data_IF_793855405687
#
_entry.id   IF_793855405687
#
_cell.length_a   1.000
_cell.length_b   1.000
_cell.length_c   1.000
_cell.angle_alpha   90.00
_cell.angle_beta   90.00
_cell.angle_gamma   90.00
#
_symmetry.space_group_name_H-M   'P 1'
#
loop_
_entity.id
_entity.type
_entity.pdbx_description
1 polymer ?
#
# COMPACT_ATOMS: atom_id res chain seq x y z
N UNK A 1 -24.06 20.62 -4.74
CA UNK A 1 -22.68 20.13 -5.95
C UNK A 1 -21.53 20.65 -5.21
N UNK A 2 -20.94 20.34 -5.19
CA UNK A 2 -19.56 21.11 -4.70
C UNK A 2 -19.14 22.18 -6.29
N UNK A 3 -18.49 22.50 -5.86
CA UNK A 3 -17.41 23.16 -6.74
C UNK A 3 -16.70 22.40 -6.92
N UNK A 4 -15.58 22.69 -8.38
CA UNK A 4 -14.68 22.43 -8.66
C UNK A 4 -13.47 22.69 -8.03
N UNK A 5 -13.63 24.57 -7.91
CA UNK A 5 -12.48 25.48 -7.27
C UNK A 5 -12.57 24.69 -5.36
N UNK A 6 -13.57 24.58 -5.25
CA UNK A 6 -13.16 24.03 -3.53
C UNK A 6 -13.29 22.06 -3.64
N UNK A 7 -13.22 21.58 -4.31
CA UNK A 7 -12.55 20.83 -4.19
C UNK A 7 -11.26 20.55 -4.17
N UNK A 8 -10.51 21.53 -5.39
CA UNK A 8 -9.40 21.23 -5.78
C UNK A 8 -8.51 22.43 -4.60
N UNK A 9 -9.24 23.39 -3.74
CA UNK A 9 -8.55 23.71 -2.58
C UNK A 9 -8.07 22.51 -1.35
N UNK A 10 -9.34 22.20 -1.78
CA UNK A 10 -9.45 21.01 -0.39
C UNK A 10 -8.26 19.71 -0.60
N UNK A 11 -8.23 19.19 -2.11
CA UNK A 11 -7.46 18.78 -2.25
C UNK A 11 -5.52 19.03 -2.03
N UNK A 12 -5.81 20.22 -2.43
CA UNK A 12 -4.54 20.97 -2.49
C UNK A 12 -4.00 20.67 -0.92
N UNK A 13 -5.07 21.09 0.06
CA UNK A 13 -4.32 21.34 1.46
C UNK A 13 -3.84 19.96 2.17
N UNK A 14 -4.57 18.69 1.15
CA UNK A 14 -4.56 17.33 1.63
C UNK A 14 -3.47 17.03 1.10
N UNK A 15 -3.01 16.98 -0.31
CA UNK A 15 -1.94 16.59 -0.82
C UNK A 15 -0.30 17.39 0.30
N UNK A 16 -0.46 18.28 0.13
CA UNK A 16 0.41 18.79 0.67
C UNK A 16 0.69 18.36 2.38
N UNK A 17 -0.24 18.23 2.98
CA UNK A 17 -0.12 17.69 4.58
C UNK A 17 0.27 16.34 4.47
N UNK A 18 -0.17 15.23 3.44
CA UNK A 18 -0.12 14.02 3.69
C UNK A 18 1.06 13.68 2.57
N UNK A 19 1.34 14.43 1.42
CA UNK A 19 1.79 14.05 0.44
C UNK A 19 3.90 14.98 0.97
N UNK A 20 3.25 16.18 1.22
CA UNK A 20 4.89 17.14 1.21
C UNK A 20 5.10 17.52 -0.11
N UNK A 21 4.14 17.65 -1.12
CA UNK A 21 3.81 18.38 -2.72
C UNK A 21 3.70 19.50 -2.36
N UNK A 22 4.25 20.93 -3.14
CA UNK A 22 3.66 22.20 -2.94
C UNK A 22 2.82 22.37 -3.78
N UNK A 23 2.15 23.24 -3.69
CA UNK A 23 0.71 24.10 -3.75
C UNK A 23 0.95 24.05 -5.67
N UNK A 24 1.81 24.79 -6.28
CA UNK A 24 2.41 24.58 -7.36
C UNK A 24 2.30 23.54 -7.89
N UNK A 25 2.55 22.10 -7.75
CA UNK A 25 2.92 20.70 -8.36
C UNK A 25 1.13 20.35 -8.01
N UNK A 26 0.80 20.76 -6.83
CA UNK A 26 -0.46 20.29 -6.57
C UNK A 26 -1.75 20.55 -7.46
N UNK A 27 -1.85 21.58 -7.86
CA UNK A 27 -2.56 22.27 -9.46
C UNK A 27 -2.11 21.22 -10.53
N UNK A 28 -1.09 20.82 -10.85
CA UNK A 28 -0.91 19.97 -11.93
C UNK A 28 -1.49 18.96 -12.00
N UNK A 29 -1.30 18.11 -10.37
CA UNK A 29 -1.94 16.78 -10.35
C UNK A 29 -3.50 16.64 -10.35
N UNK A 30 -3.94 17.70 -10.14
CA UNK A 30 -5.72 17.78 -9.74
C UNK A 30 -5.54 17.97 -11.17
N UNK A 31 -5.39 18.90 -12.36
CA UNK A 31 -5.53 19.15 -13.83
C UNK A 31 -5.75 17.46 -14.22
N UNK A 32 -4.44 17.28 -13.97
CA UNK A 32 -4.32 15.45 -14.76
C UNK A 32 -5.19 14.70 -13.66
N UNK A 33 -5.67 14.30 -12.28
CA UNK A 33 -6.49 13.79 -12.46
C UNK A 33 -7.98 13.93 -13.30
N UNK A 34 -8.52 14.97 -13.18
CA UNK A 34 -9.50 15.60 -14.05
C UNK A 34 -9.53 15.06 -15.22
N UNK A 35 -8.33 14.91 -16.07
CA UNK A 35 -8.49 14.17 -17.47
C UNK A 35 -8.09 13.18 -17.73
N UNK A 36 -7.53 12.55 -16.42
CA UNK A 36 -7.54 10.53 -16.97
C UNK A 36 -9.64 10.50 -16.12
N UNK A 37 -9.72 11.15 -15.35
CA UNK A 37 -11.03 10.94 -14.56
C UNK A 37 -12.42 11.36 -15.87
N UNK A 38 -12.27 12.34 -16.52
CA UNK A 38 -12.95 12.78 -17.41
C UNK A 38 -13.99 11.57 -17.97
N UNK A 39 -13.71 10.49 -18.31
CA UNK A 39 -14.56 9.54 -19.15
C UNK A 39 -15.74 8.87 -18.38
N UNK A 40 -14.79 9.07 -17.28
CA UNK A 40 -15.90 8.15 -15.84
C UNK A 40 -17.43 9.34 -15.60
N UNK A 41 -16.75 10.91 -15.38
CA UNK A 41 -17.28 11.86 -14.88
C UNK A 41 -18.09 12.06 -15.82
N UNK A 42 -17.78 12.05 -17.17
CA UNK A 42 -18.80 12.15 -18.24
C UNK A 42 -20.13 11.15 -18.13
N UNK A 43 -19.75 9.73 -18.17
CA UNK A 43 -20.64 8.13 -18.17
C UNK A 43 -21.34 8.56 -16.92
N UNK A 44 -21.28 9.24 -15.65
CA UNK A 44 -22.19 9.36 -13.99
C UNK A 44 -22.38 10.23 -14.30
N UNK A 45 -21.98 11.87 -15.18
CA UNK A 45 -23.17 13.00 -15.07
C UNK A 45 -22.57 13.45 -13.48
N UNK A 46 -21.50 12.60 -13.18
CA UNK A 46 -20.56 13.54 -12.01
C UNK A 46 -19.42 12.80 -11.18
N UNK A 47 -18.77 13.31 -10.18
CA UNK A 47 -17.75 12.70 -9.40
C UNK A 47 -18.18 11.54 -8.69
N UNK A 48 -19.49 11.33 -7.81
CA UNK A 48 -19.70 10.18 -7.35
C UNK A 48 -21.12 9.80 -7.84
N UNK A 49 -21.04 8.73 -7.56
CA UNK A 49 -23.18 8.03 -7.88
C UNK A 49 -23.49 7.02 -6.72
N UNK A 50 -24.53 7.38 -5.67
CA UNK A 50 -25.10 6.46 -4.76
C UNK A 50 -26.06 5.60 -5.84
N UNK A 51 -26.12 4.79 -4.78
CA UNK A 51 -27.27 3.62 -4.94
C UNK A 51 -28.38 4.15 -3.97
N UNK A 52 -29.61 4.36 -4.43
CA UNK A 52 -30.50 4.79 -3.50
C UNK A 52 -30.77 3.90 -2.59
N UNK A 53 -30.89 2.54 -2.69
CA UNK A 53 -31.03 1.50 -1.57
C UNK A 53 -29.97 1.50 -0.33
N UNK A 54 -30.50 1.01 0.62
CA UNK A 54 -29.21 0.78 1.89
C UNK A 54 -29.05 -0.29 1.66
N UNK A 55 -27.60 -1.12 2.16
CA UNK A 55 -27.13 -2.27 1.86
C UNK A 55 -26.40 -2.88 3.04
N UNK A 56 -27.01 -4.01 3.22
CA UNK A 56 -26.38 -4.69 4.30
C UNK A 56 -25.08 -5.59 4.18
N UNK A 57 -23.66 -5.57 4.21
CA UNK A 57 -22.39 -6.45 4.64
C UNK A 57 -22.99 -7.22 5.86
N UNK A 58 -22.98 -8.64 5.67
CA UNK A 58 -22.31 -9.52 6.86
C UNK A 58 -20.51 -9.71 6.66
N UNK A 59 -19.97 -9.77 7.61
CA UNK A 59 -18.34 -9.89 7.87
C UNK A 59 -18.86 -11.87 7.23
N UNK A 60 -17.95 -12.25 6.66
CA UNK A 60 -17.51 -13.69 6.35
C UNK A 60 -17.48 -14.53 7.70
N UNK A 61 -18.27 -15.59 7.61
CA UNK A 61 -17.56 -16.47 9.02
C UNK A 61 -16.93 -17.03 9.19
N UNK A 62 -15.67 -17.17 8.03
CA UNK A 62 -14.65 -17.49 8.57
C UNK A 62 -13.92 -16.07 9.62
N UNK A 63 -14.09 -14.96 8.76
CA UNK A 63 -13.36 -14.08 9.58
C UNK A 63 -14.44 -13.61 10.92
N UNK A 64 -15.38 -13.96 11.37
CA UNK A 64 -16.07 -14.31 12.60
C UNK A 64 -15.46 -15.06 13.45
N UNK A 65 -14.94 -16.26 12.93
CA UNK A 65 -14.14 -17.26 13.82
C UNK A 65 -13.17 -16.75 14.07
N UNK A 66 -11.79 -15.90 13.25
CA UNK A 66 -10.34 -15.99 13.60
C UNK A 66 -11.11 -14.63 14.37
N UNK A 67 -11.78 -13.49 14.84
CA UNK A 67 -12.14 -12.93 15.56
C UNK A 67 -12.50 -13.07 16.66
N UNK A 68 -13.37 -13.65 16.69
CA UNK A 68 -13.81 -14.40 17.90
C UNK A 68 -12.81 -15.32 18.76
N UNK A 69 -11.69 -16.34 18.25
CA UNK A 69 -10.97 -16.96 18.64
C UNK A 69 -9.70 -15.79 19.15
N UNK A 70 -8.95 -14.70 18.30
CA UNK A 70 -8.29 -13.52 19.06
C UNK A 70 -8.81 -12.97 20.30
N UNK A 71 -10.03 -12.44 20.78
CA UNK A 71 -10.69 -11.86 21.33
C UNK A 71 -10.98 -13.31 22.70
N UNK A 72 -11.25 -14.42 22.68
CA UNK A 72 -11.25 -15.67 23.32
C UNK A 72 -9.54 -15.52 23.95
N UNK A 73 -8.58 -15.46 23.59
CA UNK A 73 -7.48 -15.70 23.56
C UNK A 73 -6.47 -14.47 24.44
N UNK A 74 -7.19 -13.41 24.09
CA UNK A 74 -6.26 -12.23 24.43
C UNK A 74 -7.32 -11.83 26.12
N UNK A 75 -8.36 -12.49 26.15
CA UNK A 75 -9.73 -12.21 27.32
C UNK A 75 -8.91 -13.00 28.40
N UNK A 76 -8.87 -13.96 27.91
CA UNK A 76 -8.38 -15.45 28.57
C UNK A 76 -7.03 -14.90 29.50
N UNK A 77 -5.98 -14.62 28.50
CA UNK A 77 -4.79 -14.05 28.92
C UNK A 77 -4.79 -12.86 30.10
N UNK A 78 -5.29 -11.83 30.02
CA UNK A 78 -5.85 -10.87 30.94
C UNK A 78 -6.78 -11.29 31.84
N UNK A 79 -7.55 -12.30 31.99
CA UNK A 79 -8.59 -12.58 33.03
C UNK A 79 -7.63 -13.17 34.48
N UNK A 80 -8.27 -12.70 35.04
CA UNK A 80 -8.16 -13.24 36.99
C UNK A 80 -8.63 -15.15 37.27
N UNK A 81 -8.90 -15.07 36.68
CA UNK A 81 -9.39 -16.94 36.16
C UNK A 81 -9.57 -17.34 34.68
N UNK A 82 -8.38 -17.34 34.24
CA UNK A 82 -8.02 -17.88 33.01
C UNK A 82 -8.31 -19.13 32.66
N UNK A 83 -8.18 -20.20 33.75
CA UNK A 83 -8.66 -21.33 33.51
C UNK A 83 -10.25 -21.62 32.93
N UNK A 84 -10.79 -20.85 33.97
CA UNK A 84 -12.48 -21.04 34.28
C UNK A 84 -13.05 -20.51 33.00
N UNK A 85 -12.54 -19.25 32.38
CA UNK A 85 -12.67 -18.48 31.35
C UNK A 85 -12.57 -19.15 30.08
N UNK A 86 -11.49 -19.99 30.05
CA UNK A 86 -11.14 -20.65 28.64
C UNK A 86 -12.30 -21.77 28.69
N UNK A 87 -12.59 -22.70 29.81
CA UNK A 87 -13.51 -23.35 29.79
C UNK A 87 -15.05 -22.82 29.49
N UNK A 88 -14.81 -21.90 29.98
CA UNK A 88 -16.65 -20.95 29.56
C UNK A 88 -16.54 -20.93 28.22
N UNK A 89 -15.91 -20.46 27.52
CA UNK A 89 -15.65 -20.39 26.02
C UNK A 89 -15.32 -21.35 25.63
N UNK A 90 -14.91 -22.42 25.73
CA UNK A 90 -14.92 -23.40 24.87
C UNK A 90 -16.35 -24.21 25.00
N UNK A 91 -17.08 -23.78 25.90
CA UNK A 91 -18.82 -24.69 26.11
C UNK A 91 -19.73 -23.45 24.92
N UNK A 92 -19.21 -22.17 24.40
CA UNK A 92 -19.77 -21.44 23.63
C UNK A 92 -19.58 -21.64 22.31
N UNK A 93 -20.15 -20.97 21.44
CA UNK A 93 -20.18 -20.94 20.29
C UNK A 93 -19.38 -19.57 19.49
N UNK A 94 -19.09 -18.85 18.41
CA UNK A 94 -18.86 -17.87 17.72
C UNK A 94 -20.46 -17.63 17.58
N UNK A 95 -21.09 -18.35 16.96
CA UNK A 95 -22.45 -17.80 16.59
C UNK A 95 -22.87 -17.16 17.91
N UNK A 96 -23.14 -17.59 18.97
CA UNK A 96 -23.80 -17.25 20.51
C UNK A 96 -22.91 -15.86 20.68
N UNK A 97 -21.45 -15.81 20.51
CA UNK A 97 -20.71 -14.54 20.69
C UNK A 97 -21.22 -13.36 19.90
N UNK A 98 -21.65 -13.85 18.81
CA UNK A 98 -21.92 -12.65 17.84
C UNK A 98 -23.25 -12.16 18.08
N UNK A 99 -24.17 -13.30 18.93
CA UNK A 99 -25.79 -13.06 19.22
C UNK A 99 -25.53 -12.28 20.82
N UNK A 100 -24.35 -12.04 21.36
CA UNK A 100 -24.36 -11.70 22.98
C UNK A 100 -24.69 -12.49 23.65
N UNK A 101 -25.02 -13.92 23.44
CA UNK A 101 -25.74 -14.33 24.17
C UNK A 101 -24.99 -15.78 24.38
N UNK A 102 -25.24 -16.30 25.76
CA UNK A 102 -24.48 -17.74 26.46
C UNK A 102 -25.29 -18.74 25.71
N UNK A 103 -24.80 -19.81 25.29
CA UNK A 103 -25.75 -20.81 24.20
C UNK A 103 -25.77 -22.04 25.50
N UNK A 104 -24.78 -21.98 26.01
CA UNK A 104 -24.62 -23.33 26.84
C UNK A 104 -24.60 -23.32 28.41
N UNK A 105 -25.20 -23.40 29.50
CA UNK A 105 -25.05 -23.22 30.56
C UNK A 105 -23.35 -23.73 31.37
N UNK A 106 -22.96 -22.96 31.83
CA UNK A 106 -21.34 -23.33 32.41
C UNK A 106 -21.61 -23.40 34.33
N UNK A 107 -20.93 -24.38 34.70
CA UNK A 107 -20.94 -24.39 36.02
C UNK A 107 -20.14 -25.02 36.69
N UNK A 108 -18.23 -24.49 37.30
CA UNK A 108 -17.50 -24.68 37.40
C UNK A 108 -16.75 -23.75 38.76
N UNK A 109 -16.11 -24.14 39.57
CA UNK A 109 -15.50 -23.45 40.92
C UNK A 109 -16.08 -22.54 41.45
N UNK A 110 -17.53 -22.65 41.45
CA UNK A 110 -18.74 -21.36 42.31
C UNK A 110 -19.34 -20.66 41.34
N UNK A 111 -18.85 -20.71 40.04
CA UNK A 111 -19.45 -19.43 38.86
C UNK A 111 -20.81 -20.41 38.75
N UNK A 112 -21.43 -19.95 38.46
CA UNK A 112 -22.58 -20.56 37.87
C UNK A 112 -23.25 -19.43 36.89
N UNK A 113 -23.43 -19.94 35.55
CA UNK A 113 -24.02 -19.02 34.35
C UNK A 113 -24.64 -19.92 33.52
N UNK A 114 -26.39 -19.03 33.56
CA UNK A 114 -26.62 -19.79 32.93
C UNK A 114 -27.36 -19.82 31.67
N UNK A 115 -27.50 -20.42 30.47
CA UNK A 115 -27.81 -20.32 29.16
C UNK A 115 -29.33 -19.18 28.86
N UNK A 116 -29.15 -18.22 28.29
CA UNK A 116 -29.70 -17.12 27.81
C UNK A 116 -29.02 -15.86 28.03
N UNK A 117 -28.43 -16.09 29.14
CA UNK A 117 -27.82 -14.82 29.91
C UNK A 117 -26.77 -13.79 29.16
N UNK A 118 -26.72 -12.31 28.92
CA UNK A 118 -26.03 -12.13 28.12
C UNK A 118 -24.78 -11.82 28.14
N UNK A 119 -23.74 -12.61 27.29
CA UNK A 119 -22.04 -12.98 27.13
C UNK A 119 -21.26 -12.03 27.75
N UNK A 120 -21.83 -10.84 27.15
CA UNK A 120 -21.15 -9.52 28.04
C UNK A 120 -20.79 -9.38 29.64
N UNK A 121 -22.36 -9.93 29.67
CA UNK A 121 -22.68 -9.75 31.29
C UNK A 121 -22.07 -10.95 32.16
N UNK A 122 -21.61 -12.22 31.43
CA UNK A 122 -20.88 -12.91 31.88
C UNK A 122 -19.22 -12.98 32.39
N UNK A 123 -18.82 -12.22 31.51
CA UNK A 123 -17.59 -11.56 31.71
C UNK A 123 -16.58 -11.09 33.77
N UNK A 124 -17.96 -10.34 33.83
CA UNK A 124 -18.21 -10.30 35.28
C UNK A 124 -17.46 -11.17 36.11
N UNK A 125 -17.64 -12.17 36.08
CA UNK A 125 -17.52 -13.39 36.54
C UNK A 125 -16.13 -13.68 36.54
N UNK A 126 -15.24 -13.44 35.88
CA UNK A 126 -13.88 -13.55 35.32
C UNK A 126 -13.32 -12.44 35.21
N UNK A 127 -13.55 -11.31 35.80
CA UNK A 127 -12.86 -10.24 35.78
C UNK A 127 -13.34 -9.57 37.21
N UNK A 128 -11.88 -8.90 37.86
CA UNK A 128 -11.87 -8.64 39.34
C UNK A 128 -11.46 -7.30 38.75
N UNK A 129 -10.21 -6.85 38.35
CA UNK A 129 -10.33 -5.60 37.48
C UNK A 129 -11.54 -5.07 36.64
N UNK A 130 -12.19 -3.87 37.49
CA UNK A 130 -12.95 -2.89 36.59
C UNK A 130 -12.91 -3.00 34.87
N UNK A 131 -11.96 -1.83 35.02
CA UNK A 131 -11.17 -1.28 33.61
C UNK A 131 -10.65 -2.47 33.43
N UNK A 132 -10.51 -3.73 33.42
CA UNK A 132 -10.22 -5.16 31.87
C UNK A 132 -11.58 -5.24 31.79
N UNK A 133 -12.43 -5.58 32.71
CA UNK A 133 -14.08 -6.16 32.51
C UNK A 133 -14.40 -5.07 31.12
N UNK A 134 -14.47 -3.66 31.94
CA UNK A 134 -14.58 -2.39 30.55
C UNK A 134 -14.20 -2.31 29.65
N UNK A 135 -13.06 -2.89 29.78
CA UNK A 135 -12.26 -2.73 27.95
C UNK A 135 -13.10 -4.22 27.19
N UNK A 136 -13.11 -5.39 27.61
CA UNK A 136 -13.55 -6.41 27.14
C UNK A 136 -14.87 -6.59 26.81
N UNK A 137 -15.52 -6.02 27.78
CA UNK A 137 -16.99 -5.52 27.25
C UNK A 137 -17.33 -4.50 26.25
N UNK A 138 -16.41 -3.58 25.72
CA UNK A 138 -16.54 -2.69 24.89
C UNK A 138 -16.29 -3.62 23.73
N UNK A 139 -14.79 -4.07 23.46
CA UNK A 139 -14.29 -4.79 22.46
C UNK A 139 -15.41 -5.83 21.88
N UNK A 140 -16.12 -6.42 22.80
CA UNK A 140 -17.17 -7.70 22.69
C UNK A 140 -18.37 -6.62 21.71
N UNK A 141 -18.52 -5.81 22.38
CA UNK A 141 -19.63 -4.96 21.82
C UNK A 141 -19.30 -4.49 20.57
N UNK A 142 -18.25 -3.81 19.94
CA UNK A 142 -17.40 -3.40 18.75
C UNK A 142 -17.48 -4.70 18.12
N UNK A 143 -16.91 -5.84 18.04
CA UNK A 143 -17.06 -7.12 17.54
C UNK A 143 -18.24 -7.43 17.09
N UNK A 144 -19.55 -7.18 17.51
CA UNK A 144 -20.74 -7.79 17.29
C UNK A 144 -21.63 -6.54 16.54
N UNK A 145 -20.93 -5.44 16.79
CA UNK A 145 -21.20 -4.15 15.91
C UNK A 145 -21.22 -4.30 14.51
N UNK A 146 -20.07 -4.71 14.73
CA UNK A 146 -18.66 -4.66 13.16
C UNK A 146 -19.32 -5.99 12.21
N UNK A 147 -19.88 -6.88 12.80
CA UNK A 147 -20.03 -8.25 12.25
C UNK A 147 -21.02 -7.85 10.88
N UNK A 148 -21.98 -6.74 11.31
CA UNK A 148 -22.89 -6.66 9.80
C UNK A 148 -23.15 -5.22 9.66
N UNK A 149 -22.58 -4.61 8.41
CA UNK A 149 -22.37 -2.95 8.45
C UNK A 149 -23.61 -2.71 7.38
N UNK A 150 -24.17 -1.69 7.87
CA UNK A 150 -25.27 -1.08 6.66
C UNK A 150 -24.86 -0.22 6.51
N UNK A 151 -25.19 0.58 5.17
CA UNK A 151 -24.80 1.84 4.80
C UNK A 151 -25.71 1.85 2.76
N UNK A 152 -24.89 3.11 2.23
CA UNK A 152 -25.32 2.97 0.77
C UNK A 152 -23.97 3.14 0.28
N UNK A 153 -23.88 2.06 -1.12
CA UNK A 153 -22.99 2.34 -1.99
C UNK A 153 -22.88 3.22 -2.47
N UNK A 154 -21.55 3.73 -2.44
CA UNK A 154 -21.34 4.77 -3.52
C UNK A 154 -20.16 4.43 -4.72
N UNK A 155 -20.08 4.74 -5.61
CA UNK A 155 -19.14 4.63 -6.81
C UNK A 155 -18.37 6.19 -6.91
N UNK A 156 -17.10 6.13 -6.56
CA UNK A 156 -16.52 7.26 -6.71
C UNK A 156 -15.15 7.72 -7.51
N UNK A 157 -15.24 8.63 -8.53
CA UNK A 157 -13.49 9.14 -9.07
C UNK A 157 -13.59 10.08 -8.24
N UNK A 158 -13.95 10.90 -7.16
CA UNK A 158 -13.45 11.81 -6.68
C UNK A 158 -12.05 11.99 -5.41
N UNK A 159 -11.44 12.98 -5.65
CA UNK A 159 -9.94 12.53 -5.21
C UNK A 159 -9.90 12.42 -4.14
N UNK A 160 -10.66 13.01 -3.17
CA UNK A 160 -10.43 13.25 -1.98
C UNK A 160 -10.88 12.12 -1.35
N UNK A 161 -12.21 11.00 -1.70
CA UNK A 161 -12.31 9.71 -1.50
C UNK A 161 -11.04 8.62 -1.20
N UNK A 162 -10.17 8.99 -3.01
CA UNK A 162 -9.31 8.03 -2.65
C UNK A 162 -7.75 8.43 -1.74
N UNK A 163 -7.73 10.07 -1.52
CA UNK A 163 -6.90 10.38 -0.31
C UNK A 163 -7.35 9.69 0.93
N UNK A 164 -8.79 9.73 1.19
CA UNK A 164 -9.05 9.02 2.58
C UNK A 164 -9.76 7.98 2.35
N UNK A 165 -9.18 7.02 1.29
CA UNK A 165 -9.43 5.99 1.27
C UNK A 165 -9.68 4.93 3.04
N UNK A 166 -8.76 5.38 3.70
CA UNK A 166 -8.49 4.67 5.15
C UNK A 166 -8.80 5.73 5.97
N UNK A 167 -9.54 6.56 5.73
CA UNK A 167 -9.77 7.61 6.96
C UNK A 167 -11.12 7.38 7.38
N UNK A 168 -11.61 6.86 8.66
CA UNK A 168 -12.54 6.19 8.92
C UNK A 168 -12.96 6.29 10.61
N UNK A 169 -13.99 6.71 10.56
CA UNK A 169 -14.67 6.69 11.91
C UNK A 169 -15.11 5.47 12.88
N UNK A 170 -14.92 4.31 11.34
CA UNK A 170 -15.08 2.95 12.16
C UNK A 170 -13.53 1.88 12.36
N UNK A 171 -13.48 1.12 13.26
CA UNK A 171 -12.23 0.93 13.80
C UNK A 171 -11.73 -0.44 12.82
N UNK A 172 -11.36 0.17 11.65
CA UNK A 172 -10.34 -0.27 10.69
C UNK A 172 -9.58 0.64 10.36
N UNK A 173 -8.02 0.21 9.74
CA UNK A 173 -7.31 1.03 9.49
C UNK A 173 -6.41 0.74 8.13
N UNK A 174 -5.31 0.90 7.50
CA UNK A 174 -5.04 0.20 6.82
C UNK A 174 -3.78 1.14 6.08
N UNK A 175 -2.41 0.16 5.83
CA UNK A 175 -1.00 1.07 4.82
C UNK A 175 -1.37 2.39 4.39
N UNK A 176 -2.72 2.20 3.79
CA UNK A 176 -3.33 3.60 2.50
C UNK A 176 -3.54 4.55 3.21
N UNK A 177 -3.34 5.21 5.12
CA UNK A 177 -3.67 6.34 5.59
C UNK A 177 -3.21 7.39 5.22
N UNK A 178 -3.72 8.79 5.58
CA UNK A 178 -2.96 10.13 5.28
C UNK A 178 -1.11 10.00 5.61
N UNK A 179 -1.24 9.31 7.23
CA UNK A 179 0.06 9.37 7.72
C UNK A 179 0.37 7.90 7.59
N UNK A 180 -0.16 6.85 6.68
CA UNK A 180 0.66 5.46 5.98
C UNK A 180 1.66 5.31 5.85
N UNK A 181 2.35 4.16 5.99
CA UNK A 181 3.55 4.00 4.75
C UNK A 181 3.28 3.94 3.48
N UNK A 182 2.15 3.33 2.80
CA UNK A 182 1.91 3.27 1.19
C UNK A 182 0.80 4.72 1.11
N UNK A 183 0.95 5.71 1.72
CA UNK A 183 -0.10 6.97 1.27
C UNK A 183 0.20 7.08 -0.26
N UNK A 184 0.65 7.40 -0.48
CA UNK A 184 0.91 7.71 -1.82
C UNK A 184 0.97 6.40 -2.99
N UNK A 185 0.51 5.56 -2.58
CA UNK A 185 -0.56 4.85 -3.47
C UNK A 185 -1.86 4.97 -3.55
N UNK A 186 -2.55 5.96 -2.89
CA UNK A 186 -3.28 6.74 -2.93
C UNK A 186 -3.64 7.12 -4.51
N UNK A 187 -2.59 8.04 -4.17
CA UNK A 187 -2.20 8.75 -5.25
C UNK A 187 -2.09 8.31 -7.15
N UNK A 188 -1.75 7.03 -7.07
CA UNK A 188 -1.92 5.93 -7.73
C UNK A 188 -3.05 5.49 -8.31
N UNK A 189 -3.72 5.38 -7.51
CA UNK A 189 -5.64 4.87 -8.20
C UNK A 189 -5.97 6.45 -8.45
N UNK A 190 -6.08 7.55 -7.45
CA UNK A 190 -6.75 8.55 -8.11
C UNK A 190 -6.17 9.15 -9.75
N UNK A 191 -4.92 8.62 -10.07
CA UNK A 191 -4.39 9.38 -11.14
C UNK A 191 -4.67 8.09 -12.53
N UNK A 192 -5.03 6.59 -11.66
CA UNK A 192 -4.56 5.64 -12.94
C UNK A 192 -6.08 5.84 -13.52
N UNK A 193 -5.90 5.73 -14.61
CA UNK A 193 -7.66 6.33 -15.82
C UNK A 193 -8.25 5.58 -16.13
N UNK A 194 -8.06 4.11 -15.39
CA UNK A 194 -8.98 2.49 -15.10
C UNK A 194 -9.37 2.50 -13.73
N UNK A 195 -9.05 3.00 -12.62
CA UNK A 195 -9.66 3.01 -11.44
C UNK A 195 -10.49 4.14 -11.10
N UNK A 196 -11.19 3.31 -10.54
CA UNK A 196 -12.54 4.19 -9.24
C UNK A 196 -12.54 3.47 -8.45
N UNK A 197 -12.99 3.98 -7.21
CA UNK A 197 -13.50 3.12 -5.86
C UNK A 197 -15.44 3.19 -5.72
N UNK A 198 -15.51 1.82 -4.90
CA UNK A 198 -16.65 1.35 -4.29
C UNK A 198 -17.09 1.48 -2.71
N UNK A 199 -17.35 2.13 -2.39
CA UNK A 199 -17.51 2.29 -0.90
C UNK A 199 -19.17 2.15 -0.41
N UNK A 200 -19.10 1.93 0.80
CA UNK A 200 -20.06 1.47 1.85
C UNK A 200 -20.36 3.34 2.65
N UNK A 201 -20.72 4.03 2.38
CA UNK A 201 -20.91 5.53 3.17
C UNK A 201 -21.04 5.10 4.62
N UNK A 202 -20.33 6.05 5.56
CA UNK A 202 -20.71 5.54 6.80
C UNK A 202 -22.29 7.21 6.86
N UNK A 203 -22.87 6.59 8.04
CA UNK A 203 -24.12 7.42 8.35
C UNK A 203 -23.13 9.34 8.83
N UNK A 204 -21.95 9.20 9.29
CA UNK A 204 -21.37 10.76 9.49
C UNK A 204 -20.05 10.65 9.07
N UNK A 205 -19.67 11.90 8.42
CA UNK A 205 -18.35 12.30 7.61
C UNK A 205 -17.79 12.52 8.93
N UNK A 206 -16.49 12.21 8.40
CA UNK A 206 -15.56 11.83 9.33
C UNK A 206 -14.76 13.21 9.22
N UNK A 207 -14.24 13.90 10.97
CA UNK A 207 -13.43 14.88 10.62
C UNK A 207 -11.83 14.44 11.12
N UNK A 208 -11.48 15.14 10.17
CA UNK A 208 -9.71 15.19 9.99
C UNK A 208 -9.15 15.94 11.49
N UNK A 209 -8.61 15.74 12.73
CA UNK A 209 -7.77 16.93 13.27
C UNK A 209 -7.64 18.24 12.70
N UNK A 210 -6.85 18.15 11.60
CA UNK A 210 -5.90 19.20 11.41
C UNK A 210 -6.34 19.91 9.59
N UNK A 211 -7.65 19.25 9.48
CA UNK A 211 -8.62 19.90 8.48
C UNK A 211 -9.74 20.81 8.83
N UNK A 212 -10.32 22.18 8.08
CA UNK A 212 -11.33 22.23 8.67
C UNK A 212 -12.91 21.45 7.49
N UNK A 213 -12.56 20.83 7.10
CA UNK A 213 -13.82 20.43 6.17
C UNK A 213 -13.73 18.43 6.72
N UNK A 214 -15.23 18.19 6.52
CA UNK A 214 -15.08 17.01 6.94
C UNK A 214 -15.08 15.93 5.79
N UNK A 215 -14.96 14.68 5.91
CA UNK A 215 -14.69 13.47 4.57
C UNK A 215 -15.33 12.51 4.55
N UNK A 216 -16.07 12.21 3.92
CA UNK A 216 -16.92 10.34 3.46
C UNK A 216 -16.20 9.29 4.29
N UNK A 217 -16.77 9.16 5.48
CA UNK A 217 -16.38 8.25 6.07
C UNK A 217 -16.90 6.95 6.07
N UNK A 218 -15.98 5.68 5.54
CA UNK A 218 -16.19 4.45 4.82
C UNK A 218 -16.33 3.64 5.66
N UNK A 219 -17.56 3.17 5.84
CA UNK A 219 -17.53 1.16 6.32
C UNK A 219 -16.90 0.37 5.75
N UNK A 220 -17.14 0.68 4.65
CA UNK A 220 -16.32 -0.82 3.54
C UNK A 220 -16.01 -0.01 2.25
N UNK A 221 -14.58 -0.77 1.93
CA UNK A 221 -14.28 0.14 0.62
C UNK A 221 -13.83 -1.05 0.13
N UNK A 222 -13.62 -1.07 -1.94
CA UNK A 222 -12.49 -1.95 -2.52
C UNK A 222 -13.00 -0.81 -3.77
N UNK A 223 -11.37 -0.98 -4.85
CA UNK A 223 -10.73 -0.43 -5.50
C UNK A 223 -11.54 -1.27 -6.60
N UNK A 224 -12.19 -0.79 -7.83
CA UNK A 224 -11.97 -1.58 -9.07
C UNK A 224 -11.52 -1.03 -10.22
N UNK A 225 -10.78 -2.00 -11.27
CA UNK A 225 -10.47 -1.72 -12.69
C UNK A 225 -11.32 -2.06 -13.76
N UNK A 226 -11.45 -0.87 -14.55
CA UNK A 226 -12.29 -0.54 -15.81
C UNK A 226 -11.38 -0.93 -16.66
N UNK A 227 -11.61 -1.81 -17.71
CA UNK A 227 -10.42 -1.87 -18.81
C UNK A 227 -11.44 -0.32 -19.90
N UNK A 228 -10.50 -0.04 -21.05
CA UNK A 228 -11.23 0.78 -22.23
C UNK A 228 -12.44 0.95 -22.52
N UNK A 229 -12.90 -0.70 -22.81
CA UNK A 229 -13.46 -0.96 -23.49
C UNK A 229 -14.76 -1.21 -22.70
N UNK A 230 -14.49 -0.86 -21.48
CA UNK A 230 -15.87 -0.86 -20.39
C UNK A 230 -16.09 -2.92 -19.73
N UNK A 231 -15.82 -3.78 -20.59
CA UNK A 231 -16.32 -5.09 -20.64
C UNK A 231 -15.84 -5.97 -19.50
N UNK A 232 -13.94 -5.72 -19.28
CA UNK A 232 -13.70 -6.12 -17.76
C UNK A 232 -13.80 -5.13 -17.08
N UNK A 233 -14.18 -5.80 -16.12
CA UNK A 233 -14.09 -5.05 -14.31
C UNK A 233 -13.12 -6.08 -13.35
N UNK A 234 -11.92 -5.51 -12.77
CA UNK A 234 -11.17 -6.43 -12.36
C UNK A 234 -11.23 -5.34 -10.50
N UNK A 235 -11.24 -6.34 -9.49
CA UNK A 235 -11.55 -6.05 -8.31
C UNK A 235 -10.39 -6.07 -7.34
N UNK A 236 -10.11 -4.65 -6.90
CA UNK A 236 -8.57 -4.97 -5.57
C UNK A 236 -9.47 -5.54 -4.31
N UNK A 237 -8.18 -5.26 -3.99
CA UNK A 237 -8.68 -6.14 -2.35
C UNK A 237 -9.80 -5.10 -1.37
N UNK A 238 -10.82 -6.03 -0.96
CA UNK A 238 -11.93 -5.53 0.12
C UNK A 238 -11.25 -5.16 1.42
N UNK A 239 -11.58 -3.65 1.74
CA UNK A 239 -11.54 -3.22 3.30
C UNK A 239 -12.97 -3.25 3.88
N UNK A 240 -12.87 -3.07 5.37
CA UNK A 240 -12.08 -4.18 6.21
C UNK A 240 -12.73 -5.63 5.94
N UNK A 241 -13.32 -6.03 5.20
CA UNK A 241 -13.80 -7.30 5.22
C UNK A 241 -13.00 -8.13 3.65
N UNK A 242 -12.20 -9.20 3.56
CA UNK A 242 -12.17 -9.61 2.73
C UNK A 242 -13.19 -11.59 2.44
N UNK A 243 -13.16 -11.00 0.45
CA UNK A 243 -14.20 -12.02 -0.13
C UNK A 243 -15.36 -11.90 0.24
N UNK A 244 -16.19 -10.94 0.38
CA UNK A 244 -17.69 -11.25 0.66
C UNK A 244 -18.75 -11.64 -0.69
N UNK A 245 -19.09 -12.38 -1.18
CA UNK A 245 -19.72 -12.80 -2.22
C UNK A 245 -20.64 -12.02 -2.47
N UNK A 246 -21.36 -11.07 -1.49
CA UNK A 246 -22.72 -10.47 -1.03
C UNK A 246 -22.50 -9.58 -1.87
N UNK A 247 -21.15 -8.94 -1.65
CA UNK A 247 -20.39 -7.53 -2.51
C UNK A 247 -20.32 -7.63 -3.56
N UNK A 248 -20.09 -8.88 -4.05
CA UNK A 248 -19.96 -9.12 -5.57
C UNK A 248 -21.05 -9.12 -6.14
N UNK A 249 -22.34 -9.37 -5.70
CA UNK A 249 -23.30 -9.70 -6.69
C UNK A 249 -24.13 -7.89 -6.38
N UNK A 250 -24.24 -7.58 -5.28
CA UNK A 250 -24.60 -6.08 -5.63
C UNK A 250 -23.95 -5.36 -6.10
N UNK A 251 -22.46 -5.22 -6.38
CA UNK A 251 -21.43 -4.39 -7.60
C UNK A 251 -21.89 -4.95 -8.63
N UNK A 252 -21.97 -6.06 -8.96
CA UNK A 252 -22.79 -6.12 -10.30
C UNK A 252 -23.42 -5.33 -10.58
N UNK A 253 -24.58 -6.22 -9.73
CA UNK A 253 -26.37 -5.14 -10.53
C UNK A 253 -26.17 -3.57 -10.79
N UNK A 254 -25.50 -3.10 -9.84
CA UNK A 254 -24.92 -1.54 -9.45
C UNK A 254 -24.34 -1.13 -10.76
N UNK A 255 -22.81 -1.93 -11.42
CA UNK A 255 -22.44 -1.50 -12.24
C UNK A 255 -22.80 -1.72 -13.36
N UNK A 256 -23.71 -3.09 -13.73
CA UNK A 256 -24.72 -3.36 -14.78
C UNK A 256 -25.27 -2.22 -14.87
N UNK A 257 -25.95 -0.94 -14.47
CA UNK A 257 -26.53 0.19 -14.48
C UNK A 257 -25.99 1.60 -15.38
N UNK A 258 -23.96 1.18 -14.79
CA UNK A 258 -23.55 2.24 -15.50
C UNK A 258 -22.13 2.00 -16.73
N UNK A 259 -22.41 0.58 -16.73
CA UNK A 259 -21.11 0.05 -17.46
C UNK A 259 -22.01 -0.76 -18.26
N UNK A 260 -22.03 -1.23 -20.21
CA UNK A 260 -22.24 -1.99 -20.78
C UNK A 260 -22.15 -3.61 -20.53
N UNK A 261 -22.69 -3.70 -19.31
CA UNK A 261 -22.60 -5.22 -19.57
C UNK A 261 -22.94 -6.68 -19.77
N UNK A 262 -24.05 -5.61 -21.39
CA UNK A 262 -24.07 -7.21 -21.70
C UNK A 262 -23.35 -8.19 -22.67
N UNK A 263 -21.78 -7.46 -23.03
CA UNK A 263 -20.90 -8.04 -23.43
C UNK A 263 -19.87 -8.23 -22.20
N UNK A 264 -19.82 -8.29 -20.96
CA UNK A 264 -19.50 -8.72 -20.06
C UNK A 264 -18.98 -9.96 -19.35
N UNK A 265 -17.69 -10.30 -19.98
CA UNK A 265 -16.87 -11.64 -20.30
C UNK A 265 -17.05 -12.59 -18.94
N UNK A 266 -17.11 -11.77 -17.70
CA UNK A 266 -16.98 -12.10 -16.38
C UNK A 266 -15.83 -11.25 -15.35
N UNK A 267 -16.22 -11.42 -13.83
CA UNK A 267 -15.42 -10.63 -13.08
C UNK A 267 -14.15 -11.53 -13.28
N UNK A 268 -12.42 -10.85 -13.32
CA UNK A 268 -11.69 -11.36 -13.33
C UNK A 268 -11.16 -11.20 -12.03
N UNK A 269 -10.92 -12.33 -11.40
CA UNK A 269 -10.24 -12.40 -9.78
C UNK A 269 -8.47 -12.14 -9.89
N UNK A 270 -8.30 -10.98 -8.94
CA UNK A 270 -7.13 -11.04 -9.53
C UNK A 270 -6.13 -11.46 -9.36
N UNK A 271 -6.25 -12.34 -8.12
CA UNK A 271 -5.12 -13.36 -7.77
C UNK A 271 -4.86 -14.61 -9.14
N UNK A 272 -5.73 -14.44 -9.81
CA UNK A 272 -5.37 -15.90 -11.18
C UNK A 272 -4.97 -15.27 -12.38
N UNK A 273 -4.97 -13.96 -12.74
CA UNK A 273 -4.92 -13.08 -14.24
C UNK A 273 -3.75 -12.57 -14.18
N UNK A 274 -2.57 -11.71 -12.84
CA UNK A 274 -1.84 -10.93 -12.82
C UNK A 274 -0.99 -11.93 -13.54
N UNK A 275 -0.46 -11.16 -14.33
CA UNK A 275 0.66 -10.94 -14.94
C UNK A 275 2.36 -10.39 -14.66
N UNK A 276 2.95 -10.17 -14.40
CA UNK A 276 4.05 -9.29 -13.91
C UNK A 276 4.39 -8.42 -15.09
N UNK A 277 4.42 -7.86 -15.37
CA UNK A 277 5.28 -7.00 -16.38
C UNK A 277 6.54 -6.36 -16.27
N UNK A 278 7.38 -7.46 -16.88
CA UNK A 278 8.86 -7.06 -17.33
C UNK A 278 9.36 -5.85 -16.56
N UNK A 279 10.04 -6.11 -15.84
CA UNK A 279 10.72 -5.23 -15.00
C UNK A 279 11.42 -4.22 -15.54
N UNK A 280 12.20 -4.87 -16.80
CA UNK A 280 12.72 -4.13 -17.73
C UNK A 280 12.16 -2.81 -18.53
N UNK A 281 10.81 -3.06 -18.61
CA UNK A 281 10.15 -1.84 -19.28
C UNK A 281 9.72 -0.84 -18.56
N UNK A 282 9.92 -0.76 -17.00
CA UNK A 282 8.73 0.14 -16.63
C UNK A 282 9.36 0.51 -15.29
N UNK A 283 10.37 -0.03 -14.64
CA UNK A 283 10.75 0.66 -13.49
C UNK A 283 10.27 -0.04 -12.40
N UNK A 284 10.11 0.20 -11.14
CA UNK A 284 9.67 0.38 -10.08
C UNK A 284 8.57 1.08 -9.78
N UNK A 285 7.23 0.10 -8.83
CA UNK A 285 6.23 1.05 -9.13
C UNK A 285 5.57 1.05 -7.32
N UNK A 286 4.46 1.76 -7.30
CA UNK A 286 4.33 2.21 -5.79
C UNK A 286 3.49 0.78 -5.57
N UNK A 287 3.45 0.71 -4.58
CA UNK A 287 2.79 -0.94 -4.06
C UNK A 287 1.16 -0.69 -4.09
N UNK A 288 0.79 -1.58 -4.62
CA UNK A 288 -0.66 -1.97 -5.29
C UNK A 288 -1.92 -2.87 -4.47
N UNK A 289 -3.09 -2.31 -3.85
CA UNK A 289 -3.60 -2.86 -2.99
C UNK A 289 -4.33 -4.57 -3.46
N UNK A 290 -3.92 -4.92 -4.75
CA UNK A 290 -4.04 -6.03 -5.54
C UNK A 290 -3.47 -7.33 -5.15
N UNK A 291 -4.33 -8.35 -4.52
CA UNK A 291 -3.69 -9.20 -3.83
C UNK A 291 -2.92 -9.96 -4.97
N UNK A 292 -1.51 -10.52 -4.18
CA UNK A 292 -0.55 -11.18 -4.51
C UNK A 292 0.15 -10.24 -5.83
N UNK A 293 0.14 -9.11 -6.08
CA UNK A 293 0.95 -8.37 -6.58
C UNK A 293 2.53 -8.22 -5.68
N UNK A 294 2.88 -8.67 -6.92
CA UNK A 294 4.53 -8.14 -5.70
C UNK A 294 4.62 -7.11 -5.44
N UNK A 295 5.03 -6.59 -4.27
CA UNK A 295 4.76 -5.26 -3.90
C UNK A 295 5.95 -4.43 -4.91
N UNK A 296 5.00 -3.22 -5.49
CA UNK A 296 5.81 -2.10 -6.21
C UNK A 296 6.19 -1.94 -7.53
N UNK A 297 5.16 -3.20 -8.40
CA UNK A 297 5.43 -2.97 -9.99
C UNK A 297 3.61 -2.82 -10.45
N UNK A 298 3.87 -2.33 -11.72
CA UNK A 298 2.80 -2.63 -12.46
C UNK A 298 2.32 -3.84 -12.99
N UNK A 299 1.08 -4.55 -12.71
CA UNK A 299 0.78 -4.97 -13.54
C UNK A 299 -0.27 -5.34 -14.86
N UNK A 300 -0.37 -6.37 -15.87
CA UNK A 300 -1.36 -5.84 -16.10
C UNK A 300 -1.90 -7.08 -16.33
N UNK A 301 -3.38 -6.77 -16.35
CA UNK A 301 -4.45 -7.68 -15.78
C UNK A 301 -5.35 -8.07 -17.00
N UNK A 302 -5.24 -9.48 -17.51
CA UNK A 302 -5.91 -10.37 -19.04
C UNK A 302 -6.79 -10.85 -18.31
N UNK A 303 -7.94 -10.60 -19.18
CA UNK A 303 -9.19 -11.55 -19.27
C UNK A 303 -8.91 -13.39 -19.41
N UNK A 304 -9.41 -13.94 -18.96
CA UNK A 304 -9.25 -15.09 -18.40
C UNK A 304 -9.47 -16.13 -19.71
N UNK A 305 -10.89 -15.54 -20.31
CA UNK A 305 -11.41 -16.10 -21.28
C UNK A 305 -10.47 -15.54 -22.90
N UNK A 306 -9.20 -15.13 -22.83
CA UNK A 306 -8.80 -14.73 -23.54
C UNK A 306 -7.17 -15.13 -23.41
N UNK A 307 -7.09 -16.14 -22.46
CA UNK A 307 -5.78 -17.17 -22.10
C UNK A 307 -5.53 -17.63 -23.28
N UNK A 308 -6.41 -18.76 -24.18
CA UNK A 308 -6.03 -19.25 -25.09
C UNK A 308 -5.65 -18.98 -26.42
N UNK A 309 -6.33 -17.29 -26.27
CA UNK A 309 -5.72 -16.40 -27.35
C UNK A 309 -4.56 -15.69 -27.10
N UNK A 310 -4.03 -15.43 -25.58
CA UNK A 310 -2.63 -14.40 -25.59
C UNK A 310 -1.83 -14.94 -26.66
N UNK A 311 -1.57 -16.22 -26.79
CA UNK A 311 0.18 -16.68 -27.86
C UNK A 311 -0.37 -15.79 -29.16
N UNK A 312 -1.37 -15.15 -29.64
CA UNK A 312 -1.23 -14.34 -30.52
C UNK A 312 -0.71 -12.78 -30.29
N UNK A 313 0.56 -12.54 -30.66
CA UNK A 313 1.41 -11.25 -30.19
C UNK A 313 1.04 -10.24 -30.45
N UNK A 314 -0.26 -9.55 -30.63
CA UNK A 314 -1.32 -8.57 -30.78
C UNK A 314 -2.32 -8.39 -29.78
N UNK A 315 -2.48 -8.56 -28.26
CA UNK A 315 -3.71 -9.16 -27.89
C UNK A 315 -4.30 -8.10 -27.51
N UNK A 316 -5.32 -6.98 -27.85
CA UNK A 316 -6.08 -5.73 -27.28
C UNK A 316 -6.40 -5.49 -26.16
N UNK A 317 -6.54 -6.43 -25.26
CA UNK A 317 -7.27 -7.00 -24.13
C UNK A 317 -6.88 -7.06 -22.66
N UNK A 318 -5.64 -6.38 -22.85
CA UNK A 318 -4.53 -5.93 -21.81
C UNK A 318 -5.06 -4.76 -21.47
N UNK A 319 -5.34 -5.27 -19.92
CA UNK A 319 -4.81 -3.44 -19.07
C UNK A 319 -3.49 -3.55 -18.13
N UNK A 320 -3.27 -2.40 -18.14
CA UNK A 320 -2.19 -1.54 -17.57
C UNK A 320 -2.91 -1.08 -16.07
N UNK A 321 -2.19 -1.53 -15.12
CA UNK A 321 -2.50 -0.74 -13.58
C UNK A 321 -1.65 0.26 -13.39
N UNK A 322 -1.56 1.45 -12.57
CA UNK A 322 -0.19 2.50 -12.80
C UNK A 322 0.02 3.24 -13.45
N UNK A 323 -1.01 2.59 -14.45
CA UNK A 323 -0.48 3.83 -15.83
C UNK A 323 -1.23 5.05 -15.80
N UNK A 324 -0.44 6.37 -15.62
CA UNK A 324 -1.72 7.87 -15.90
C UNK A 324 -1.33 8.85 -15.09
N UNK A 325 0.22 8.40 -14.12
CA UNK A 325 0.74 8.94 -13.39
C UNK A 325 1.77 9.35 -14.22
N UNK A 326 1.83 10.78 -14.96
CA UNK A 326 3.05 11.96 -15.10
C UNK A 326 4.07 12.26 -14.26
N UNK A 327 5.07 12.55 -14.74
CA UNK A 327 6.15 13.26 -13.85
C UNK A 327 5.96 14.80 -13.88
N UNK A 328 5.25 15.60 -13.23
CA UNK A 328 5.24 17.02 -13.17
C UNK A 328 6.52 17.86 -13.63
N UNK A 329 7.47 17.47 -13.77
CA UNK A 329 8.83 18.27 -14.17
C UNK A 329 9.03 17.96 -15.77
N UNK A 330 8.82 16.66 -16.17
CA UNK A 330 9.21 16.23 -17.56
C UNK A 330 8.02 15.51 -18.22
N UNK A 331 7.05 15.29 -17.49
CA UNK A 331 5.97 14.83 -18.48
C UNK A 331 5.99 12.91 -18.85
N UNK A 332 7.29 12.45 -18.33
CA UNK A 332 7.06 11.07 -18.54
C UNK A 332 6.17 10.55 -17.61
N UNK A 333 6.13 9.23 -18.34
CA UNK A 333 5.05 8.74 -17.70
C UNK A 333 5.72 7.82 -16.27
N UNK A 334 5.35 8.25 -14.77
CA UNK A 334 5.80 7.76 -13.78
C UNK A 334 5.63 6.43 -13.28
N UNK A 335 6.47 5.71 -13.09
CA UNK A 335 5.84 3.91 -12.84
C UNK A 335 6.11 4.10 -10.85
N UNK A 336 7.36 4.74 -10.40
CA UNK A 336 6.78 4.93 -9.40
C UNK A 336 6.86 6.34 -9.36
N UNK A 337 6.57 7.12 -8.13
CA UNK A 337 6.74 8.65 -7.42
C UNK A 337 7.44 9.23 -6.49
N UNK A 338 8.26 9.53 -6.25
CA UNK A 338 8.50 10.22 -4.83
C UNK A 338 7.50 10.85 -4.55
N UNK A 339 7.49 11.65 -3.43
CA UNK A 339 6.35 12.51 -2.34
C UNK A 339 6.23 13.83 -2.88
N UNK A 340 7.19 14.44 -3.88
CA UNK A 340 7.44 15.19 -4.96
C UNK A 340 6.40 15.47 -6.12
N UNK A 341 6.18 14.02 -6.60
CA UNK A 341 5.79 13.70 -7.89
C UNK A 341 6.62 13.95 -8.86
N UNK A 342 8.18 13.56 -9.00
CA UNK A 342 9.02 14.04 -9.72
C UNK A 342 9.11 12.20 -10.29
N UNK A 343 9.46 12.04 -11.55
CA UNK A 343 10.36 11.02 -12.15
C UNK A 343 11.94 10.45 -11.19
N UNK A 344 12.35 9.68 -10.92
CA UNK A 344 12.99 9.27 -10.36
C UNK A 344 14.70 10.08 -10.48
N UNK A 345 14.51 10.18 -11.80
CA UNK A 345 15.74 11.23 -12.92
C UNK A 345 15.49 12.75 -12.23
N UNK A 346 14.15 13.28 -12.57
CA UNK A 346 13.91 14.69 -11.87
C UNK A 346 13.69 14.87 -10.50
N UNK A 347 13.55 13.98 -9.53
CA UNK A 347 14.28 14.00 -8.29
C UNK A 347 15.36 13.68 -7.72
N UNK A 348 16.27 13.93 -8.91
CA UNK A 348 17.84 13.08 -8.22
C UNK A 348 17.87 12.32 -7.35
N UNK A 349 16.82 10.74 -7.89
CA UNK A 349 17.22 9.86 -7.00
C UNK A 349 18.22 8.90 -8.13
N UNK A 350 19.22 8.21 -7.19
CA UNK A 350 20.22 7.73 -7.80
C UNK A 350 20.29 6.14 -7.25
N UNK A 351 20.13 4.73 -7.67
CA UNK A 351 20.42 3.57 -7.42
C UNK A 351 21.53 3.29 -6.96
N UNK A 352 21.74 2.62 -6.03
CA UNK A 352 23.58 2.05 -5.96
C UNK A 352 23.85 0.75 -6.79
N UNK A 353 24.46 0.73 -7.53
CA UNK A 353 25.01 -0.05 -8.89
C UNK A 353 25.51 -1.39 -7.97
N UNK A 354 25.76 -1.81 -6.74
CA UNK A 354 25.96 -2.59 -6.39
C UNK A 354 24.97 -3.33 -5.67
N UNK A 355 24.08 -2.84 -4.62
CA UNK A 355 23.40 -3.35 -4.36
C UNK A 355 21.37 -2.83 -4.62
N UNK A 356 21.23 -2.18 -5.20
CA UNK A 356 20.40 -1.51 -5.37
C UNK A 356 19.26 -0.66 -5.12
N UNK A 357 20.05 -0.03 -3.70
CA UNK A 357 19.51 0.75 -2.40
C UNK A 357 19.05 2.04 -2.96
N UNK A 358 18.42 2.52 -3.27
CA UNK A 358 17.69 4.31 -3.80
C UNK A 358 18.67 4.70 -2.88
N UNK A 359 19.54 6.32 -2.94
CA UNK A 359 19.84 7.30 -2.46
C UNK A 359 19.53 9.02 -3.42
N UNK A 360 19.48 9.63 -2.57
CA UNK A 360 19.50 11.14 -3.20
C UNK A 360 21.14 11.50 -3.72
N UNK A 361 21.20 12.15 -4.87
CA UNK A 361 22.50 12.57 -5.95
C UNK A 361 23.58 12.91 -4.51
N UNK A 362 23.50 13.67 -3.36
CA UNK A 362 24.47 14.27 -2.55
C UNK A 362 24.66 12.97 -1.19
N UNK A 363 23.55 11.76 -1.38
CA UNK A 363 24.02 10.77 -0.66
C UNK A 363 24.58 9.63 -1.30
N UNK A 364 25.29 10.03 -2.99
CA UNK A 364 25.54 8.74 -3.75
C UNK A 364 26.80 9.24 -3.33
N UNK A 365 27.68 7.79 -3.80
CA UNK A 365 29.59 8.14 -4.09
C UNK A 365 29.87 7.71 -5.17
N UNK A 366 30.32 8.11 -6.62
CA UNK A 366 31.04 7.67 -7.68
C UNK A 366 32.78 7.17 -7.42
N UNK A 367 32.00 5.75 -7.66
CA UNK A 367 33.51 5.08 -7.58
C UNK A 367 33.63 4.15 -9.48
N UNK A 368 34.76 4.75 -10.41
CA UNK A 368 35.04 4.70 -11.31
C UNK A 368 33.57 5.27 -12.11
N UNK A 369 33.03 4.17 -12.63
CA UNK A 369 31.74 4.38 -13.78
C UNK A 369 30.25 3.76 -12.70
N UNK A 370 30.81 3.43 -11.60
CA UNK A 370 29.55 3.33 -10.48
C UNK A 370 29.36 4.27 -9.43
N UNK A 371 27.50 4.40 -9.72
CA UNK A 371 27.17 5.35 -8.62
C UNK A 371 26.87 4.02 -7.02
N UNK A 372 27.43 4.53 -6.14
CA UNK A 372 27.43 3.57 -4.99
C UNK A 372 26.70 4.24 -3.51
N UNK A 373 26.00 3.29 -2.78
CA UNK A 373 25.40 4.18 -1.43
C UNK A 373 26.25 4.33 -0.48
N UNK A 374 26.79 4.96 0.31
CA UNK A 374 27.93 5.06 1.57
C UNK A 374 28.32 3.41 2.04
N UNK A 375 27.11 2.33 2.58
CA UNK A 375 27.96 1.45 2.67
C UNK A 375 28.61 0.19 1.61
N UNK A 376 28.30 0.66 0.39
CA UNK A 376 28.33 -0.11 -0.64
C UNK A 376 30.07 0.65 -1.11
N UNK A 377 29.96 1.66 -0.84
CA UNK A 377 31.26 2.48 -0.94
C UNK A 377 32.42 2.54 0.24
N UNK A 378 32.09 2.22 1.31
CA UNK A 378 33.07 1.17 2.57
C UNK A 378 33.52 0.18 1.87
N UNK A 379 32.30 -0.57 2.11
CA UNK A 379 33.21 -1.98 1.12
C UNK A 379 33.82 -2.31 -0.10
N UNK A 380 33.48 -1.34 -1.09
CA UNK A 380 34.15 -1.30 -2.06
C UNK A 380 35.53 -0.32 -2.87
N UNK A 381 35.72 0.93 -1.61
CA UNK A 381 36.30 1.82 -2.51
C UNK A 381 37.48 1.56 -1.47
N UNK A 382 38.65 1.52 -2.37
CA UNK A 382 39.91 1.46 -1.74
C UNK A 382 41.05 2.68 -2.73
N UNK A 383 42.03 3.41 -2.32
CA UNK A 383 42.25 5.06 -2.29
C UNK A 383 43.71 4.94 -2.53
N UNK A 384 44.46 5.02 -4.16
CA UNK A 384 45.62 5.65 -4.34
C UNK A 384 46.31 6.41 -3.42
N UNK A 385 47.49 6.26 -2.89
CA UNK A 385 48.35 7.38 -1.82
C UNK A 385 48.79 8.27 -2.73
N UNK A 386 49.07 8.13 -3.95
CA UNK A 386 49.55 9.15 -4.74
C UNK A 386 48.83 10.06 -5.62
N UNK A 387 47.79 9.63 -6.06
CA UNK A 387 46.86 10.13 -6.77
C UNK A 387 45.89 10.61 -6.43
N UNK A 388 45.48 10.01 -4.95
CA UNK A 388 44.11 9.91 -4.32
C UNK A 388 42.90 9.57 -4.75
N UNK A 389 43.06 8.95 -5.94
CA UNK A 389 41.28 8.76 -6.61
C UNK A 389 41.27 7.28 -5.95
N UNK A 390 39.93 6.82 -6.18
CA UNK A 390 39.23 5.99 -5.42
C UNK A 390 39.04 4.75 -6.55
N UNK A 391 39.31 3.38 -6.16
CA UNK A 391 39.10 2.43 -7.07
C UNK A 391 38.43 0.98 -6.59
N UNK A 392 37.61 0.67 -7.79
CA UNK A 392 37.42 -0.91 -7.17
C UNK A 392 37.79 -1.81 -6.82
N UNK A 393 37.95 -1.88 -5.47
CA UNK A 393 39.06 -2.88 -5.06
C UNK A 393 38.84 -4.59 -5.78
N UNK A 394 37.62 -4.90 -6.28
CA UNK A 394 37.18 -5.85 -6.78
C UNK A 394 37.77 -5.66 -8.34
N UNK A 395 37.67 -4.60 -8.82
CA UNK A 395 37.58 -4.83 -10.31
C UNK A 395 39.01 -4.14 -10.89
N UNK A 396 39.29 -3.43 -10.12
CA UNK A 396 41.08 -2.53 -10.40
C UNK A 396 42.09 -3.35 -9.66
N UNK A 397 43.28 -3.51 -9.95
CA UNK A 397 44.47 -4.27 -9.51
C UNK A 397 45.02 -3.10 -9.22
N UNK A 398 45.18 -2.93 -7.73
CA UNK A 398 45.97 -2.27 -6.73
C UNK A 398 46.99 -3.12 -6.22
N UNK A 399 47.94 -2.29 -6.23
CA UNK A 399 49.47 -2.90 -5.52
C UNK A 399 49.58 -2.34 -3.83
N UNK A 400 49.76 -3.20 -3.64
CA UNK A 400 50.22 -3.05 -1.52
C UNK A 400 51.89 -2.70 -1.80
N UNK A 401 52.23 -1.40 -1.36
CA UNK A 401 53.70 -1.18 -0.91
C UNK A 401 53.78 -1.92 0.54
N UNK A 402 54.50 -2.78 0.88
CA UNK A 402 54.73 -2.93 2.26
C UNK A 402 55.73 -2.07 3.06
N UNK A 403 56.37 -1.15 2.45
CA UNK A 403 57.38 0.02 2.87
C UNK A 403 56.32 1.42 3.15
N UNK A 404 55.43 1.63 2.33
CA UNK A 404 55.01 2.99 2.75
C UNK A 404 53.77 2.30 3.33
N UNK A 405 53.09 0.98 3.38
CA UNK A 405 52.00 0.41 4.33
C UNK A 405 50.51 1.01 3.93
N UNK A 406 50.93 1.18 2.37
CA UNK A 406 49.81 1.45 1.60
C UNK A 406 49.43 1.45 0.33
N UNK A 407 47.98 1.85 -0.98
CA UNK A 407 48.39 1.00 -1.76
C UNK A 407 48.27 1.94 -2.93
N UNK A 408 48.77 1.84 -4.09
CA UNK A 408 48.76 2.23 -5.25
C UNK A 408 47.62 1.58 -6.51
N UNK A 409 47.49 2.63 -7.43
CA UNK A 409 47.13 2.10 -8.65
C UNK A 409 48.44 1.75 -9.48
N UNK A 410 48.11 0.90 -10.19
CA UNK A 410 48.97 0.27 -11.93
C UNK A 410 50.17 1.27 -12.29
N UNK A 411 49.41 2.81 -12.32
CA UNK A 411 50.45 3.65 -13.24
C UNK A 411 51.28 4.43 -11.87
N UNK A 412 50.35 4.81 -10.57
CA UNK A 412 50.78 5.16 -9.42
C UNK A 412 52.52 4.51 -8.85
N UNK A 413 51.80 3.38 -8.85
CA UNK A 413 52.71 2.16 -8.57
C UNK A 413 54.13 2.43 -9.58
N UNK A 414 53.90 2.15 -10.79
CA UNK A 414 55.03 2.35 -11.35
C UNK A 414 55.95 3.46 -11.55
N UNK A 415 55.78 4.82 -11.37
CA UNK A 415 55.92 6.02 -11.05
C UNK A 415 56.85 5.94 -9.81
N UNK A 416 56.61 5.43 -8.66
CA UNK A 416 56.85 4.90 -7.40
C UNK A 416 58.33 4.41 -7.63
N UNK A 417 58.33 2.95 -8.43
CA UNK A 417 59.29 2.03 -8.98
C UNK A 417 60.46 2.49 -9.70
N UNK A 418 59.87 3.91 -10.50
CA UNK A 418 60.76 4.38 -11.39
C UNK A 418 61.46 5.59 -10.51
N UNK A 419 61.27 6.33 -9.28
CA UNK A 419 61.55 7.12 -8.16
C UNK A 419 62.27 6.19 -7.46
N UNK A 420 61.75 4.77 -7.26
CA UNK A 420 63.11 3.59 -6.43
C UNK A 420 64.45 3.95 -7.02
N UNK A 421 64.19 3.27 -8.46
CA UNK A 421 65.11 3.26 -8.47
C UNK A 421 66.20 3.99 -9.40
N UNK A 422 66.24 5.25 -9.26
CA UNK A 422 66.62 6.35 -9.45
C UNK A 422 67.28 6.88 -8.11
N UNK A 423 66.62 6.32 -7.35
CA UNK A 423 67.52 7.01 -5.74
C UNK A 423 68.68 5.89 -5.08
N UNK A 424 68.86 4.39 -6.02
CA UNK A 424 69.56 3.70 -5.76
C UNK A 424 70.86 3.82 -6.94
N UNK A 425 70.33 4.90 -8.07
CA UNK A 425 71.24 4.71 -9.13
C UNK A 425 72.49 5.80 -8.29
N UNK A 426 71.69 7.10 -7.53
CA UNK A 426 72.28 8.10 -7.44
C UNK A 426 73.56 8.30 -5.70
N UNK A 427 72.85 6.36 -4.85
CA UNK A 427 73.37 6.10 -4.01
C UNK A 427 75.23 5.15 -4.50
N UNK A 428 74.59 4.61 -5.85
CA UNK A 428 76.35 4.09 -6.15
C UNK A 428 76.71 4.55 -6.82
N UNK A 429 76.47 6.32 -7.38
CA UNK A 429 77.77 7.12 -7.88
C UNK A 429 78.16 7.86 -6.58
N UNK A 430 78.04 7.95 -5.37
CA UNK A 430 78.26 8.68 -4.52
C UNK A 430 79.90 7.36 -3.59
N UNK A 431 79.95 6.69 -4.37
CA UNK A 431 80.73 5.92 -3.83
C UNK A 431 82.07 5.38 -4.70
N UNK A 432 82.37 5.92 -5.73
CA UNK A 432 83.69 6.21 -6.39
C UNK A 432 84.51 7.02 -6.61
#
# INVERSE_FOLDING_TARGET
MERYADIQKKFNEVIEYSQGICEAKTDGLFKQWAANKAHFIDKWGGLTVELPEEIVLDRPEEDKRILYQDYVDDAVFHSDKQKELRHFFNSQTAEGFYQNKVVSAFEEDGIKIPAGMKLSKSLKFFFEDKKMLDKFQTRMSRLIQDCKITGKMVMSVHPLDFLSSSETAHNWHSCHALDGEHRAGNLSYMMDKHTFMVYLKADKDYKLPNFPFEWNSKKWRMLLYVREDGKVIVRGRQYPFSNNTAVNIITNEFLAKYFDLTNFTGWTNVENNIRQILKDEIGSLQYNDCLNSPSYQPFAIYDKAIEDSLYERNNPMKMLIGDGVECLECGCNMISYSSSMSCDECAGYHYCDNCGEPGYEDEMYYLEDMCVCECCWDELAIFCENCNESYNHYETDMTWDEENDCYYCSDCYAILLEERRSDTAETYEGEL
#
